data_IF_756741562932
#
_entry.id   IF_756741562932
#
_cell.length_a   1.000
_cell.length_b   1.000
_cell.length_c   1.000
_cell.angle_alpha   90.00
_cell.angle_beta   90.00
_cell.angle_gamma   90.00
#
_symmetry.space_group_name_H-M   'P 1'
#
loop_
_entity.id
_entity.type
_entity.pdbx_description
1 polymer ?
#
# COMPACT_ATOMS: atom_id res chain seq x y z
N UNK A 1 -2.26 -41.28 -33.24
CA UNK A 1 -0.75 -41.83 -33.59
C UNK A 1 0.49 -40.71 -33.02
N UNK A 2 0.60 -40.99 -31.52
CA UNK A 2 1.22 -41.77 -31.12
C UNK A 2 2.85 -40.81 -30.93
N UNK A 3 3.83 -40.42 -29.86
CA UNK A 3 4.20 -40.72 -29.02
C UNK A 3 4.33 -39.64 -27.97
N UNK A 4 3.87 -39.36 -26.87
CA UNK A 4 4.08 -40.05 -25.25
C UNK A 4 5.67 -39.85 -25.20
N UNK A 5 6.40 -38.99 -24.58
CA UNK A 5 7.69 -38.92 -23.65
C UNK A 5 7.30 -38.58 -22.87
N UNK A 6 7.19 -39.19 -21.14
CA UNK A 6 7.38 -38.86 -20.14
C UNK A 6 8.63 -38.78 -19.63
N UNK A 7 9.72 -37.66 -19.21
CA UNK A 7 10.58 -38.03 -18.71
C UNK A 7 10.57 -37.95 -17.06
N UNK A 8 10.68 -38.82 -16.28
CA UNK A 8 10.66 -39.02 -14.57
C UNK A 8 12.31 -38.58 -14.26
N UNK A 9 12.50 -37.51 -13.46
CA UNK A 9 13.87 -37.30 -12.44
C UNK A 9 13.20 -37.26 -11.54
N UNK A 10 13.65 -38.94 -10.55
CA UNK A 10 13.56 -38.93 -9.27
C UNK A 10 15.00 -38.48 -8.64
N UNK A 11 14.99 -38.29 -7.57
CA UNK A 11 16.58 -38.23 -6.75
C UNK A 11 18.06 -37.60 -6.59
N UNK A 12 17.85 -36.84 -5.34
CA UNK A 12 18.74 -37.06 -4.25
C UNK A 12 19.00 -36.43 -3.09
N UNK A 13 18.76 -36.98 -2.17
CA UNK A 13 18.76 -36.98 -0.86
C UNK A 13 19.65 -36.50 -0.11
N UNK A 14 19.58 -35.31 0.34
CA UNK A 14 21.03 -34.52 1.39
C UNK A 14 20.66 -34.61 2.81
N UNK A 15 20.83 -35.58 2.95
CA UNK A 15 21.30 -35.32 4.82
C UNK A 15 22.40 -34.07 5.31
N UNK A 16 21.37 -33.30 5.91
CA UNK A 16 22.11 -32.99 7.04
C UNK A 16 21.75 -32.01 8.09
N UNK A 17 22.25 -33.03 9.31
CA UNK A 17 21.91 -32.77 10.52
C UNK A 17 23.11 -31.68 11.23
N UNK A 18 22.67 -30.50 11.73
CA UNK A 18 23.30 -29.26 11.92
C UNK A 18 22.84 -29.27 13.54
N UNK A 19 22.30 -29.95 14.52
CA UNK A 19 21.53 -29.56 15.69
C UNK A 19 22.94 -28.69 16.40
N UNK A 20 22.66 -27.66 16.80
CA UNK A 20 23.62 -26.52 16.97
C UNK A 20 23.02 -25.41 17.95
N UNK A 21 22.43 -25.69 19.31
CA UNK A 21 21.64 -24.87 20.24
C UNK A 21 22.39 -24.30 20.92
N UNK A 22 22.02 -22.68 20.84
CA UNK A 22 22.58 -21.57 21.06
C UNK A 22 22.08 -20.93 22.31
N UNK A 23 22.83 -20.85 23.41
CA UNK A 23 22.59 -19.94 24.61
C UNK A 23 21.68 -19.93 25.72
N UNK A 24 22.47 -20.46 27.01
CA UNK A 24 21.88 -19.97 28.51
C UNK A 24 21.15 -18.65 28.35
N UNK A 25 19.74 -18.28 29.01
CA UNK A 25 19.80 -17.30 29.30
C UNK A 25 18.50 -16.93 31.20
N UNK A 26 19.55 -16.60 31.75
CA UNK A 26 18.95 -16.71 33.59
C UNK A 26 18.56 -15.49 33.85
N UNK A 27 17.10 -15.62 33.77
CA UNK A 27 16.58 -14.96 35.30
C UNK A 27 16.74 -13.19 35.47
N UNK A 28 15.56 -12.31 35.30
CA UNK A 28 15.68 -11.31 35.77
C UNK A 28 13.85 -10.67 36.02
N UNK A 29 13.26 -11.39 37.33
CA UNK A 29 12.02 -10.98 38.02
C UNK A 29 12.19 -10.01 38.28
N UNK A 30 10.72 -9.13 38.05
CA UNK A 30 9.75 -8.47 38.81
C UNK A 30 8.51 -8.07 38.45
N UNK A 31 7.63 -8.61 38.45
CA UNK A 31 5.98 -7.60 38.55
C UNK A 31 5.69 -7.24 39.71
N UNK A 32 4.80 -7.27 39.87
CA UNK A 32 4.29 -5.48 39.45
C UNK A 32 4.31 -4.40 40.43
N UNK A 33 2.99 -3.41 40.07
CA UNK A 33 2.63 -2.47 41.10
C UNK A 33 3.23 -0.76 40.09
N UNK A 34 2.42 0.11 40.73
CA UNK A 34 0.77 0.77 41.34
C UNK A 34 0.36 1.68 40.98
N UNK A 35 -1.23 2.45 40.78
CA UNK A 35 -1.39 3.80 40.08
C UNK A 35 -0.30 4.94 41.17
N UNK A 36 -0.05 6.05 41.38
CA UNK A 36 -0.58 7.40 41.98
C UNK A 36 -0.13 8.22 41.13
N UNK A 37 -1.16 9.33 41.13
CA UNK A 37 -0.57 10.75 40.43
C UNK A 37 -0.75 11.64 42.09
N UNK A 38 0.58 12.45 42.08
CA UNK A 38 0.09 13.53 42.08
C UNK A 38 1.07 14.66 41.63
N UNK A 39 0.78 16.05 41.08
CA UNK A 39 0.72 16.84 42.48
C UNK A 39 0.44 17.99 40.67
N UNK A 40 -0.74 19.27 41.33
CA UNK A 40 -0.45 20.39 40.59
C UNK A 40 0.87 21.10 41.62
N UNK A 41 1.30 21.92 40.04
CA UNK A 41 2.28 22.78 40.25
C UNK A 41 1.43 24.29 39.79
N UNK A 42 1.45 25.37 40.39
CA UNK A 42 0.73 26.44 40.28
C UNK A 42 2.14 27.24 40.36
N UNK A 43 2.23 27.66 39.00
CA UNK A 43 3.65 29.05 38.58
C UNK A 43 2.44 30.55 38.23
N UNK A 44 2.84 31.39 39.10
CA UNK A 44 2.24 32.52 38.91
C UNK A 44 2.61 33.37 37.42
N UNK A 45 2.30 34.34 37.44
CA UNK A 45 1.94 34.95 35.93
C UNK A 45 3.09 36.02 35.41
N UNK A 46 3.47 35.43 34.36
CA UNK A 46 5.10 36.59 34.13
C UNK A 46 4.15 36.99 32.90
N UNK A 47 4.07 38.39 32.91
CA UNK A 47 3.63 39.81 32.06
C UNK A 47 4.61 39.19 30.33
N UNK A 48 4.02 39.64 29.65
CA UNK A 48 4.92 39.12 27.99
C UNK A 48 4.03 39.83 26.76
N UNK A 49 4.13 41.08 26.75
CA UNK A 49 4.31 41.84 25.38
C UNK A 49 3.15 41.56 24.42
N UNK A 50 2.27 41.95 24.19
CA UNK A 50 1.79 42.10 22.64
C UNK A 50 2.34 42.16 21.77
N UNK A 51 2.90 41.46 20.95
CA UNK A 51 3.14 41.21 19.36
C UNK A 51 2.54 41.12 18.33
N UNK A 52 1.87 42.46 18.35
CA UNK A 52 0.94 42.03 17.11
C UNK A 52 1.73 41.82 15.43
N UNK A 53 1.63 40.09 15.36
CA UNK A 53 2.46 39.51 14.55
C UNK A 53 0.76 40.15 13.33
N UNK A 54 1.66 40.93 12.20
CA UNK A 54 1.05 41.25 11.04
C UNK A 54 0.41 39.99 10.61
N UNK A 55 -0.49 39.48 10.73
CA UNK A 55 -0.70 38.14 9.45
C UNK A 55 -0.44 38.56 8.02
N UNK A 56 0.58 38.65 7.34
CA UNK A 56 0.74 38.92 5.79
C UNK A 56 -0.43 37.60 5.37
N UNK A 57 -1.18 37.65 4.68
CA UNK A 57 -1.99 36.77 4.30
C UNK A 57 -1.12 36.37 2.74
N UNK A 58 -0.73 35.35 3.22
CA UNK A 58 -0.67 34.41 2.19
C UNK A 58 -0.89 33.95 1.45
N UNK A 59 -1.55 34.41 0.01
CA UNK A 59 -2.19 34.41 -1.19
C UNK A 59 -2.24 32.74 -1.33
N UNK A 60 -3.24 31.99 -0.57
CA UNK A 60 -3.65 30.62 -0.72
C UNK A 60 -3.80 30.07 -2.71
N UNK A 61 -3.03 30.22 -2.78
CA UNK A 61 -2.51 28.88 -3.81
C UNK A 61 -4.21 27.86 -4.16
N UNK A 62 -4.87 27.64 -4.68
CA UNK A 62 -6.37 27.19 -4.97
C UNK A 62 -5.52 25.82 -5.03
N UNK A 63 -5.24 25.26 -3.82
CA UNK A 63 -5.80 23.68 -3.82
C UNK A 63 -6.66 23.29 -3.55
N UNK A 64 -6.91 22.04 -5.29
CA UNK A 64 -8.16 21.76 -5.50
C UNK A 64 -8.68 20.79 -4.25
N UNK A 65 -9.46 21.13 -4.02
CA UNK A 65 -10.64 20.39 -2.53
C UNK A 65 -10.49 18.78 -2.56
N UNK A 66 -10.58 18.57 -2.00
CA UNK A 66 -10.17 16.85 -1.92
C UNK A 66 -11.21 16.03 -2.76
N UNK A 67 -12.47 16.62 -2.09
CA UNK A 67 -13.42 16.03 -3.18
C UNK A 67 -13.63 16.39 -4.78
N UNK A 68 -12.71 17.44 -5.32
CA UNK A 68 -12.36 17.53 -6.53
C UNK A 68 -11.64 16.79 -7.31
N UNK A 69 -10.54 16.40 -6.16
CA UNK A 69 -9.24 15.39 -6.95
C UNK A 69 -10.13 13.78 -6.89
N UNK A 70 -10.90 13.58 -5.67
CA UNK A 70 -11.41 11.87 -6.15
C UNK A 70 -12.67 11.89 -6.52
N UNK A 71 -13.23 13.18 -7.14
CA UNK A 71 -14.36 12.89 -8.10
C UNK A 71 -13.67 12.49 -9.53
N UNK A 72 -12.21 13.15 -9.98
CA UNK A 72 -12.02 13.31 -11.19
C UNK A 72 -11.07 11.56 -11.23
N UNK A 73 -10.09 11.33 -9.79
CA UNK A 73 -9.13 10.03 -10.14
C UNK A 73 -10.39 8.50 -10.00
N UNK A 74 -11.49 8.63 -8.82
CA UNK A 74 -11.96 7.55 -8.56
C UNK A 74 -12.93 6.40 -9.65
N UNK A 75 -12.78 7.09 -10.51
CA UNK A 75 -13.16 6.19 -11.92
C UNK A 75 -12.51 5.38 -12.35
N UNK A 76 -10.74 5.82 -12.19
CA UNK A 76 -9.72 5.15 -12.79
C UNK A 76 -9.27 3.92 -11.70
N UNK A 77 -9.62 3.81 -10.34
CA UNK A 77 -9.47 3.20 -9.42
C UNK A 77 -10.04 2.02 -9.47
N UNK A 78 -9.54 0.58 -9.11
CA UNK A 78 -10.13 -0.24 -8.94
C UNK A 78 -9.80 -1.46 -7.74
N UNK A 79 -10.59 -2.06 -7.05
CA UNK A 79 -10.53 -2.75 -6.41
C UNK A 79 -10.08 -4.22 -6.78
N UNK A 80 -9.23 -5.06 -5.99
CA UNK A 80 -8.40 -6.34 -6.34
C UNK A 80 -8.66 -7.57 -5.41
N UNK A 81 -9.00 -8.43 -5.92
CA UNK A 81 -9.69 -9.43 -4.79
C UNK A 81 -8.77 -10.98 -4.76
N UNK A 82 -8.37 -11.65 -4.02
CA UNK A 82 -7.72 -12.77 -4.29
C UNK A 82 -7.97 -13.33 -2.94
N UNK A 83 -7.82 -14.83 -2.99
CA UNK A 83 -8.31 -16.15 -1.81
C UNK A 83 -7.49 -15.16 -1.01
N UNK A 84 -6.44 -14.81 -0.64
CA UNK A 84 -5.54 -14.42 0.24
C UNK A 84 -5.85 -12.90 0.84
N UNK A 85 -6.09 -12.55 0.10
CA UNK A 85 -5.95 -10.60 0.44
C UNK A 85 -6.38 -9.69 -0.72
N UNK A 86 -6.84 -8.35 -0.33
CA UNK A 86 -7.78 -7.36 -0.82
C UNK A 86 -6.71 -6.30 -1.10
N UNK A 87 -7.24 -5.22 -2.12
CA UNK A 87 -6.29 -4.27 -2.12
C UNK A 87 -6.90 -3.21 -3.39
N UNK A 88 -6.04 -2.72 -3.71
CA UNK A 88 -6.98 -1.22 -4.82
C UNK A 88 -5.71 -1.56 -5.85
N UNK A 89 -6.05 -0.88 -7.04
CA UNK A 89 -5.42 -0.72 -8.00
C UNK A 89 -5.34 0.48 -8.86
N UNK A 90 -4.24 1.13 -9.82
CA UNK A 90 -4.91 2.06 -11.01
C UNK A 90 -5.06 1.44 -12.37
N UNK A 91 -5.98 1.97 -13.12
CA UNK A 91 -6.42 1.94 -14.58
C UNK A 91 -4.89 2.36 -15.11
N UNK A 92 -4.25 1.77 -15.80
CA UNK A 92 -3.39 2.23 -16.93
C UNK A 92 -3.70 2.32 -18.15
N UNK A 93 -3.29 3.27 -19.45
CA UNK A 93 -3.84 4.12 -20.40
C UNK A 93 -3.45 2.35 -21.59
N UNK A 94 -2.61 1.19 -21.19
CA UNK A 94 -2.49 0.04 -22.13
C UNK A 94 -3.59 -0.73 -21.25
N UNK A 95 -4.44 -0.75 -20.73
CA UNK A 95 -5.39 -1.70 -20.80
C UNK A 95 -4.54 -2.52 -19.41
N UNK A 96 -3.83 -2.33 -18.99
CA UNK A 96 -3.40 -2.64 -17.26
C UNK A 96 -3.74 -2.11 -16.16
N UNK A 97 -3.85 -2.98 -14.58
CA UNK A 97 -3.60 -2.76 -13.51
C UNK A 97 -2.59 -2.66 -12.68
N UNK A 98 -2.05 -1.40 -12.38
CA UNK A 98 -0.75 -1.30 -11.46
C UNK A 98 -1.26 -1.79 -10.08
N UNK A 99 -0.89 -2.14 -9.11
CA UNK A 99 -1.06 -2.70 -7.71
C UNK A 99 0.42 -3.24 -7.05
N UNK A 100 0.14 -3.35 -5.64
CA UNK A 100 1.47 -3.89 -5.03
C UNK A 100 1.12 -5.33 -5.06
N UNK A 101 2.17 -5.97 -5.38
CA UNK A 101 3.01 -7.39 -5.46
C UNK A 101 2.12 -8.25 -4.52
N UNK A 102 1.79 -7.89 -3.16
CA UNK A 102 1.49 -8.15 -1.82
C UNK A 102 -0.19 -8.72 -2.31
N UNK A 103 -0.49 -7.61 -2.69
CA UNK A 103 -1.96 -7.94 -2.79
C UNK A 103 -2.39 -9.24 -3.72
N UNK A 104 -1.08 -9.28 -5.21
CA UNK A 104 -1.34 -10.43 -5.81
C UNK A 104 -1.33 -11.58 -5.21
N UNK A 105 0.40 -11.59 -4.32
CA UNK A 105 0.85 -12.52 -3.86
C UNK A 105 1.62 -13.50 -5.27
N UNK A 106 1.63 -14.90 -4.80
CA UNK A 106 1.53 -15.86 -5.76
C UNK A 106 0.14 -16.68 -6.72
N UNK A 107 -0.46 -15.53 -7.01
CA UNK A 107 -1.65 -16.08 -7.52
C UNK A 107 -2.18 -15.26 -9.13
N UNK A 108 -1.73 -16.69 -10.12
CA UNK A 108 -1.52 -16.12 -11.43
C UNK A 108 -2.86 -15.42 -12.29
N UNK A 109 -3.98 -15.40 -11.32
CA UNK A 109 -5.21 -15.25 -11.42
C UNK A 109 -6.10 -13.89 -10.39
N UNK A 110 -6.72 -13.25 -10.75
CA UNK A 110 -7.47 -12.26 -10.28
C UNK A 110 -8.41 -11.94 -10.09
N UNK A 111 -9.49 -11.22 -9.35
CA UNK A 111 -10.24 -10.69 -9.79
C UNK A 111 -10.56 -9.02 -9.39
N UNK A 112 -10.93 -8.26 -10.43
CA UNK A 112 -10.84 -7.04 -10.66
C UNK A 112 -12.36 -6.49 -10.49
N UNK A 113 -12.85 -5.30 -9.52
CA UNK A 113 -13.87 -4.55 -9.85
C UNK A 113 -13.41 -3.22 -9.67
N UNK A 114 -14.24 -2.90 -10.95
CA UNK A 114 -14.10 -1.05 -10.69
C UNK A 114 -16.02 -0.62 -11.39
N UNK A 115 -16.09 0.75 -11.27
CA UNK A 115 -17.59 1.25 -11.85
C UNK A 115 -17.85 0.44 -13.15
N UNK A 116 -16.69 -0.19 -13.74
CA UNK A 116 -17.94 -0.69 -14.88
C UNK A 116 -18.27 -1.96 -14.87
N UNK A 117 -18.10 -2.71 -13.44
CA UNK A 117 -18.49 -4.13 -13.11
C UNK A 117 -17.22 -4.91 -12.74
N UNK A 118 -17.52 -6.50 -12.66
CA UNK A 118 -16.97 -7.36 -12.19
C UNK A 118 -16.32 -8.05 -13.49
N UNK A 119 -14.74 -8.23 -12.93
CA UNK A 119 -13.76 -8.97 -13.97
C UNK A 119 -13.12 -10.08 -13.65
N UNK A 120 -13.64 -11.06 -13.73
CA UNK A 120 -13.00 -12.36 -13.30
C UNK A 120 -12.23 -12.84 -14.12
N UNK A 121 -11.02 -13.63 -13.62
CA UNK A 121 -10.25 -14.59 -14.10
C UNK A 121 -8.99 -13.70 -14.93
N UNK A 122 -8.49 -12.56 -13.71
CA UNK A 122 -7.60 -11.41 -14.90
C UNK A 122 -6.72 -11.76 -14.13
N UNK A 123 -5.09 -11.98 -15.70
CA UNK A 123 -3.92 -12.41 -15.58
C UNK A 123 -3.43 -11.52 -14.71
N UNK A 124 -1.99 -12.46 -13.98
CA UNK A 124 -1.28 -10.72 -13.66
C UNK A 124 0.14 -11.16 -14.52
N UNK A 125 0.17 -10.12 -14.92
CA UNK A 125 1.10 -10.21 -16.17
C UNK A 125 2.60 -10.12 -15.64
N UNK A 126 3.10 -9.39 -14.63
CA UNK A 126 4.06 -9.13 -13.85
C UNK A 126 4.43 -8.63 -12.26
N UNK A 127 5.20 -9.65 -12.12
CA UNK A 127 6.17 -8.66 -10.58
C UNK A 127 7.10 -8.05 -10.43
N UNK A 128 6.90 -7.26 -9.50
CA UNK A 128 8.33 -6.81 -9.00
C UNK A 128 8.43 -7.03 -7.57
N UNK A 129 9.05 -7.95 -6.71
CA UNK A 129 9.04 -8.20 -5.65
C UNK A 129 9.59 -6.91 -4.46
N UNK A 130 11.01 -6.83 -5.14
CA UNK A 130 11.52 -5.83 -4.68
C UNK A 130 11.12 -4.64 -4.43
N UNK A 131 10.25 -4.27 -5.46
CA UNK A 131 9.54 -2.56 -5.14
C UNK A 131 7.66 -2.95 -4.86
N UNK A 132 8.01 -3.88 -4.39
CA UNK A 132 6.39 -4.67 -4.00
C UNK A 132 5.17 -3.81 -5.75
N UNK A 133 5.31 -4.16 -6.43
CA UNK A 133 4.76 -4.09 -7.71
C UNK A 133 4.05 -4.62 -8.32
N UNK A 134 2.99 -4.99 -9.09
CA UNK A 134 2.35 -5.71 -10.09
C UNK A 134 1.79 -5.28 -11.47
N UNK A 135 1.58 -5.91 -12.63
CA UNK A 135 0.79 -5.71 -13.47
C UNK A 135 -0.25 -6.71 -13.56
N UNK A 136 -1.80 -6.24 -13.43
CA UNK A 136 -2.84 -7.43 -13.52
C UNK A 136 -3.46 -6.61 -15.12
N UNK A 137 -3.31 -8.02 -15.95
CA UNK A 137 -4.00 -7.65 -17.10
C UNK A 137 -3.30 -8.15 -18.20
N UNK A 138 -3.56 -8.24 -19.52
CA UNK A 138 -4.27 -7.21 -20.26
C UNK A 138 -5.88 -7.83 -19.95
N UNK A 139 -6.65 -6.53 -19.82
CA UNK A 139 -8.31 -6.45 -20.43
C UNK A 139 -8.85 -5.77 -20.71
N UNK A 140 -10.39 -6.18 -21.09
CA UNK A 140 -11.05 -5.07 -21.67
C UNK A 140 -12.35 -4.21 -20.71
N UNK A 141 -11.43 -3.21 -20.67
CA UNK A 141 -12.21 -2.15 -19.57
C UNK A 141 -12.58 -1.08 -20.76
N UNK A 142 -13.71 -0.55 -19.91
CA UNK A 142 -14.24 1.05 -20.29
C UNK A 142 -13.43 2.12 -19.28
N UNK A 143 -13.07 2.02 -18.24
CA UNK A 143 -12.73 2.24 -17.43
C UNK A 143 -11.51 3.49 -17.79
N UNK A 144 -11.68 5.07 -17.24
CA UNK A 144 -10.66 5.76 -17.79
C UNK A 144 -9.35 5.56 -17.17
N UNK A 145 -7.77 5.45 -17.85
CA UNK A 145 -6.83 5.56 -17.28
C UNK A 145 -6.29 6.57 -16.10
N UNK A 146 -5.54 6.25 -15.28
CA UNK A 146 -4.43 7.46 -14.58
C UNK A 146 -4.04 8.14 -15.73
N UNK A 147 -3.62 9.89 -15.29
CA UNK A 147 -2.87 10.54 -16.22
C UNK A 147 -2.03 10.52 -15.14
N UNK A 148 -0.62 10.35 -15.25
CA UNK A 148 0.34 10.41 -14.59
C UNK A 148 1.24 12.07 -14.78
N UNK A 149 1.15 12.82 -13.79
CA UNK A 149 1.79 13.99 -13.65
C UNK A 149 3.28 13.72 -14.32
N UNK A 150 4.07 14.59 -14.88
CA UNK A 150 5.08 14.54 -15.27
C UNK A 150 6.24 14.54 -13.99
N UNK A 151 7.34 14.03 -13.90
CA UNK A 151 8.39 13.88 -12.58
C UNK A 151 8.88 14.98 -12.16
N UNK A 152 8.32 15.24 -11.08
CA UNK A 152 9.14 16.56 -10.07
C UNK A 152 9.60 16.23 -8.83
N UNK A 153 10.48 17.06 -8.36
CA UNK A 153 10.67 17.11 -6.41
C UNK A 153 9.38 17.94 -6.29
N UNK A 154 8.63 16.81 -5.13
CA UNK A 154 8.04 17.12 -3.87
C UNK A 154 8.33 17.98 -2.64
N UNK A 155 7.76 19.20 -2.57
CA UNK A 155 8.59 20.31 -1.71
C UNK A 155 7.63 19.76 0.00
N UNK A 156 8.64 19.49 0.87
CA UNK A 156 8.19 19.62 2.00
C UNK A 156 7.00 20.42 2.89
N UNK A 157 6.19 19.77 2.60
CA UNK A 157 5.09 20.51 3.32
C UNK A 157 3.70 20.88 2.06
N UNK A 158 4.22 20.07 0.85
CA UNK A 158 3.29 20.02 0.03
C UNK A 158 1.96 18.75 0.27
N UNK A 159 0.66 19.07 0.04
CA UNK A 159 -0.40 17.99 1.00
C UNK A 159 -0.51 16.83 -0.29
N UNK A 160 -1.03 15.61 0.74
CA UNK A 160 -1.12 14.44 -0.14
C UNK A 160 -2.12 13.73 0.02
N UNK A 161 -3.02 13.40 -0.82
CA UNK A 161 -4.12 12.43 -0.66
C UNK A 161 -4.03 10.91 -0.99
N UNK A 162 -4.12 10.24 0.11
CA UNK A 162 -4.26 8.61 -0.34
C UNK A 162 -5.61 8.36 -1.15
N UNK A 163 -6.04 7.71 -1.98
CA UNK A 163 -7.17 7.48 -2.32
C UNK A 163 -7.22 5.99 -3.36
N UNK A 164 -7.68 4.82 -2.72
CA UNK A 164 -8.06 3.86 -3.00
C UNK A 164 -9.56 3.12 -3.02
N UNK A 165 -9.45 1.98 -2.93
CA UNK A 165 -11.20 1.34 -3.38
C UNK A 165 -11.06 0.57 -2.06
N UNK A 166 -11.37 1.03 -1.01
CA UNK A 166 -11.67 0.49 0.65
C UNK A 166 -13.54 -0.85 0.27
N UNK A 167 -12.82 -2.03 0.72
CA UNK A 167 -13.77 -3.32 0.04
C UNK A 167 -15.23 -2.60 0.99
#
# INVERSE_FOLDING_TARGET
MNNIATSIFRSLLVRGVGLGLLLVSCSGSTTPNTETSPTTETVAPSTTQEVTVEVVETASVPVLAAADIYKQLSPSIVYIDTPDGTGSGIILSNGYVLTNAHVVSLHEYVRVWGADGDHFSVPVYARDWSRDLALVGPFSTSLPAVNFAEPRELLPGEPVYLIGFPG
#
